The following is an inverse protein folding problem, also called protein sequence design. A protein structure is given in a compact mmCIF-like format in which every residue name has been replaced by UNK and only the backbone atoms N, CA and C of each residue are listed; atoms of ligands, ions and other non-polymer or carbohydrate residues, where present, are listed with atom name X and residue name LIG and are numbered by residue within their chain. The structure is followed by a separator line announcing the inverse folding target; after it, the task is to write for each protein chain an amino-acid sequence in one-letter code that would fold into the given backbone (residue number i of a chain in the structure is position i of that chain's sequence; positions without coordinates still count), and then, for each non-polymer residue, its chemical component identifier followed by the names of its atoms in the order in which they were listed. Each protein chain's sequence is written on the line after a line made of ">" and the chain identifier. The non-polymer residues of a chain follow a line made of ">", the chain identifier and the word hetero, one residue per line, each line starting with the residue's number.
data_IF_053694166391
#
_entry.id   IF_053694166391
#
_cell.length_a   1.000
_cell.length_b   1.000
_cell.length_c   1.000
_cell.angle_alpha   90.00
_cell.angle_beta   90.00
_cell.angle_gamma   90.00
#
_symmetry.space_group_name_H-M   'P 1'
#
loop_
_entity.id
_entity.type
_entity.pdbx_description
1 polymer ?
#
# COMPACT_ATOMS: atom_id res chain seq x y z
N UNK A 1 -35.33 -2.96 -6.47
CA UNK A 1 -35.36 -1.94 -5.27
C UNK A 1 -33.81 -2.11 -4.61
N UNK A 2 -33.39 -1.22 -4.43
CA UNK A 2 -31.93 -0.89 -3.41
C UNK A 2 -32.38 -0.60 -2.31
N UNK A 3 -31.84 -0.95 -1.33
CA UNK A 3 -31.98 -0.61 0.12
C UNK A 3 -30.90 0.41 0.46
N UNK A 4 -30.69 2.15 0.93
CA UNK A 4 -30.23 2.78 1.65
C UNK A 4 -30.04 2.30 3.00
N UNK A 5 -30.93 1.94 3.79
CA UNK A 5 -30.70 1.87 4.75
C UNK A 5 -31.85 0.89 5.76
N UNK A 6 -31.73 0.80 6.93
CA UNK A 6 -32.83 -0.34 7.30
C UNK A 6 -33.85 0.25 7.97
N UNK A 7 -34.96 0.04 8.19
CA UNK A 7 -35.55 0.95 9.34
C UNK A 7 -35.63 0.64 10.45
N UNK A 8 -35.99 1.65 11.30
CA UNK A 8 -35.54 1.64 12.96
C UNK A 8 -36.84 0.20 13.29
N UNK A 9 -36.32 -0.48 14.17
CA UNK A 9 -36.84 -1.83 14.95
C UNK A 9 -37.24 -2.98 13.92
N UNK A 10 -37.09 -3.08 12.91
CA UNK A 10 -37.39 -3.85 11.55
C UNK A 10 -36.87 -5.46 11.75
N UNK A 11 -36.21 -5.52 13.40
CA UNK A 11 -35.39 -6.41 13.77
C UNK A 11 -35.94 -6.69 15.38
N UNK A 12 -36.70 -6.04 15.78
CA UNK A 12 -37.78 -6.87 16.68
C UNK A 12 -38.69 -7.93 16.89
N UNK A 13 -39.09 -8.27 15.89
CA UNK A 13 -39.68 -8.86 15.60
C UNK A 13 -39.54 -10.41 15.30
N UNK A 14 -38.54 -10.54 14.58
CA UNK A 14 -37.75 -11.80 13.96
C UNK A 14 -36.53 -12.20 14.90
N UNK A 15 -37.10 -12.46 15.98
CA UNK A 15 -36.68 -12.86 17.21
C UNK A 15 -35.51 -14.32 17.23
N UNK A 16 -35.67 -15.35 16.46
CA UNK A 16 -35.08 -16.48 15.47
C UNK A 16 -33.87 -16.40 14.81
N UNK A 17 -34.07 -14.64 14.11
CA UNK A 17 -32.65 -14.16 13.10
C UNK A 17 -31.25 -15.18 13.30
N UNK A 18 -31.02 -15.98 12.06
CA UNK A 18 -29.44 -16.72 12.78
C UNK A 18 -28.76 -16.40 11.07
N UNK A 19 -29.79 -15.88 10.37
CA UNK A 19 -29.17 -15.34 8.61
C UNK A 19 -29.36 -14.16 8.67
N UNK A 20 -28.80 -13.29 8.04
CA UNK A 20 -29.01 -12.04 7.56
C UNK A 20 -28.30 -11.70 5.93
N UNK A 21 -29.00 -11.75 5.10
CA UNK A 21 -28.24 -11.24 3.52
C UNK A 21 -28.81 -10.31 3.52
N UNK A 22 -28.40 -9.17 3.28
CA UNK A 22 -28.49 -7.91 3.15
C UNK A 22 -27.08 -7.40 1.86
N UNK A 23 -26.74 -8.16 0.86
CA UNK A 23 -26.10 -7.94 0.17
C UNK A 23 -26.75 -7.56 -1.57
N UNK A 24 -25.50 -6.62 -2.43
CA UNK A 24 -26.09 -6.02 -3.09
C UNK A 24 -27.02 -4.76 -3.08
N UNK A 25 -27.19 -3.59 -2.11
CA UNK A 25 -27.38 -2.73 -1.72
C UNK A 25 -26.80 -1.74 -1.72
N UNK A 26 -27.53 -0.21 -1.22
CA UNK A 26 -26.95 0.98 -1.49
C UNK A 26 -26.31 1.72 0.14
N UNK A 27 -26.22 0.47 0.90
CA UNK A 27 -25.39 0.82 2.49
C UNK A 27 -23.97 1.28 2.14
N UNK A 28 -23.49 2.84 2.68
CA UNK A 28 -22.10 3.29 2.60
C UNK A 28 -21.85 3.24 4.19
N UNK A 29 -22.34 2.67 5.02
CA UNK A 29 -21.85 2.10 6.51
C UNK A 29 -22.44 0.98 7.11
N UNK A 30 -22.12 0.30 7.28
CA UNK A 30 -22.31 -0.91 8.41
C UNK A 30 -23.86 -0.35 9.12
N UNK A 31 -25.09 -1.01 8.65
CA UNK A 31 -26.47 -0.40 9.56
C UNK A 31 -26.40 -0.87 10.81
N UNK A 32 -26.45 0.23 11.68
CA UNK A 32 -27.02 0.30 13.41
C UNK A 32 -27.56 -0.90 13.98
N UNK A 33 -28.55 -0.59 12.73
CA UNK A 33 -30.36 -1.75 13.42
C UNK A 33 -29.97 -3.31 13.41
N UNK A 34 -28.85 -3.44 12.77
CA UNK A 34 -28.72 -5.30 13.15
C UNK A 34 -28.24 -5.31 14.55
N UNK A 35 -27.92 -4.22 15.26
CA UNK A 35 -27.51 -4.95 16.49
C UNK A 35 -28.79 -5.58 17.27
N UNK A 36 -29.99 -5.33 17.38
CA UNK A 36 -31.08 -5.94 17.74
C UNK A 36 -31.09 -7.52 16.84
N UNK A 37 -30.46 -7.74 16.22
CA UNK A 37 -30.22 -9.22 15.78
C UNK A 37 -29.32 -10.01 16.66
N UNK A 38 -29.77 -10.13 18.57
CA UNK A 38 -29.37 -10.78 19.26
C UNK A 38 -28.83 -12.40 19.02
N UNK A 39 -29.62 -13.40 17.83
CA UNK A 39 -29.32 -14.26 17.33
C UNK A 39 -28.54 -15.02 16.41
N UNK A 40 -27.92 -13.56 15.55
CA UNK A 40 -27.61 -13.88 14.29
C UNK A 40 -26.34 -14.36 14.40
N UNK A 41 -25.99 -15.58 13.63
CA UNK A 41 -24.67 -16.34 13.13
C UNK A 41 -24.02 -15.66 12.04
N UNK A 42 -24.97 -15.48 10.80
CA UNK A 42 -24.23 -15.22 9.93
C UNK A 42 -24.77 -13.85 8.75
N UNK A 43 -23.48 -12.86 8.39
CA UNK A 43 -24.35 -12.01 8.17
C UNK A 43 -23.11 -11.85 6.76
N UNK A 44 -24.50 -11.50 5.76
CA UNK A 44 -23.63 -10.91 4.20
C UNK A 44 -24.02 -9.58 3.92
N UNK A 45 -22.88 -8.84 3.55
CA UNK A 45 -23.24 -7.12 3.38
C UNK A 45 -22.57 -7.29 2.09
N UNK A 46 -21.76 -8.42 1.18
CA UNK A 46 -21.22 -8.30 -0.03
C UNK A 46 -22.49 -6.95 -0.96
N UNK A 47 -20.97 -6.89 -1.74
CA UNK A 47 -21.61 -5.94 -3.11
C UNK A 47 -22.61 -4.72 -2.20
N UNK A 48 -22.19 -3.96 -1.31
CA UNK A 48 -22.55 -2.15 -1.29
C UNK A 48 -21.30 -1.53 -0.67
N UNK A 49 -21.97 -0.21 -1.05
CA UNK A 49 -20.57 0.76 -1.43
C UNK A 49 -19.88 1.49 -0.19
N UNK A 50 -19.72 0.53 1.35
CA UNK A 50 -19.38 0.86 2.46
C UNK A 50 -17.46 0.90 1.96
N UNK A 51 -17.35 2.64 2.38
CA UNK A 51 -15.71 3.03 2.22
C UNK A 51 -14.58 2.64 3.04
N UNK A 52 -14.81 2.56 4.42
CA UNK A 52 -14.28 2.12 5.29
C UNK A 52 -15.32 1.08 6.95
N UNK A 53 -14.68 0.62 7.17
CA UNK A 53 -15.33 -0.50 8.52
C UNK A 53 -14.76 0.23 9.70
N UNK A 54 -15.47 0.71 9.69
CA UNK A 54 -14.97 2.15 11.35
C UNK A 54 -15.49 1.83 12.41
N UNK A 55 -16.72 1.11 12.34
CA UNK A 55 -17.42 0.32 13.89
C UNK A 55 -17.94 -0.75 13.05
N UNK A 56 -18.14 -1.69 13.64
CA UNK A 56 -19.36 -2.82 13.94
C UNK A 56 -20.30 -3.14 14.73
N UNK A 57 -21.71 -2.77 14.61
CA UNK A 57 -22.76 -3.02 15.84
C UNK A 57 -22.48 -4.69 16.92
N UNK A 58 -22.72 -4.20 18.01
CA UNK A 58 -22.23 -5.63 18.93
C UNK A 58 -23.17 -6.86 18.19
N UNK A 59 -22.51 -7.99 17.72
CA UNK A 59 -23.13 -8.84 17.70
C UNK A 59 -22.52 -10.25 18.10
N UNK A 60 -23.23 -10.28 19.16
CA UNK A 60 -22.09 -11.45 20.14
C UNK A 60 -22.34 -12.74 19.71
N UNK A 61 -23.14 -13.50 19.14
CA UNK A 61 -23.31 -14.78 18.38
C UNK A 61 -22.70 -15.10 16.83
N UNK A 62 -22.16 -13.80 15.83
CA UNK A 62 -22.06 -13.63 14.78
C UNK A 62 -20.84 -14.60 14.41
N UNK A 63 -20.65 -15.45 13.88
CA UNK A 63 -20.21 -16.75 13.22
C UNK A 63 -19.41 -16.19 12.08
N UNK A 64 -20.10 -15.76 10.97
CA UNK A 64 -19.64 -15.89 10.04
C UNK A 64 -19.84 -14.02 9.16
N UNK A 65 -19.11 -13.73 8.63
CA UNK A 65 -18.94 -12.31 8.16
C UNK A 65 -18.32 -12.09 6.74
N UNK A 66 -19.58 -11.98 5.97
CA UNK A 66 -18.66 -11.43 4.64
C UNK A 66 -18.86 -9.70 4.17
N UNK A 67 -17.92 -9.44 3.63
CA UNK A 67 -17.35 -8.03 3.38
C UNK A 67 -16.70 -8.15 1.76
N UNK A 68 -17.70 -9.10 0.90
CA UNK A 68 -16.35 -9.09 -0.78
C UNK A 68 -17.41 -8.41 -1.68
N UNK A 69 -16.74 -7.93 -2.43
CA UNK A 69 -17.37 -7.50 -3.67
C UNK A 69 -17.65 -5.88 -3.48
N UNK A 70 -16.88 -5.42 -2.36
CA UNK A 70 -17.34 -4.00 -2.25
C UNK A 70 -16.29 -3.05 -2.98
N UNK A 71 -17.01 -1.72 -3.79
CA UNK A 71 -16.65 -1.78 -4.93
C UNK A 71 -15.60 -0.14 -4.40
N UNK A 72 -16.41 0.15 -2.63
CA UNK A 72 -15.09 1.42 -1.97
C UNK A 72 -14.64 1.11 -1.56
N UNK A 73 -14.66 0.09 -0.44
CA UNK A 73 -13.80 -0.27 0.34
C UNK A 73 -12.27 0.05 0.45
N UNK A 74 -12.16 0.88 1.09
CA UNK A 74 -10.48 1.19 1.47
C UNK A 74 -9.65 0.43 2.38
N UNK A 75 -10.70 0.50 3.67
CA UNK A 75 -9.65 0.42 5.09
C UNK A 75 -10.77 -0.14 5.78
N UNK A 76 -9.82 -1.03 6.54
CA UNK A 76 -10.61 -1.40 7.98
C UNK A 76 -10.06 -1.27 9.43
N UNK A 77 -10.60 -0.35 9.74
CA UNK A 77 -9.97 0.73 10.94
C UNK A 77 -9.65 -0.33 12.52
N UNK A 78 -9.07 0.56 13.29
CA UNK A 78 -8.60 -0.14 14.42
C UNK A 78 -9.88 -0.54 15.27
N UNK A 79 -9.81 -1.76 15.72
CA UNK A 79 -11.19 -2.41 16.96
C UNK A 79 -12.28 -2.17 15.92
N UNK A 80 -12.48 -1.67 14.83
CA UNK A 80 -13.67 -1.66 14.03
C UNK A 80 -14.43 -2.75 14.09
N UNK A 81 -13.69 -4.11 14.31
CA UNK A 81 -14.78 -5.59 14.47
C UNK A 81 -14.42 -6.37 15.62
N UNK A 82 -13.54 -5.45 16.64
CA UNK A 82 -13.89 -6.05 17.80
C UNK A 82 -14.77 -6.50 18.65
N UNK A 83 -16.17 -6.27 18.54
CA UNK A 83 -16.99 -6.60 19.14
C UNK A 83 -18.08 -7.97 18.73
N UNK A 84 -17.42 -8.39 17.71
CA UNK A 84 -17.72 -9.83 17.04
C UNK A 84 -16.78 -11.38 17.64
N UNK A 85 -16.93 -11.26 18.89
CA UNK A 85 -16.07 -12.08 19.67
C UNK A 85 -16.48 -13.51 19.54
N UNK A 86 -17.37 -13.74 18.92
CA UNK A 86 -17.56 -15.55 18.11
C UNK A 86 -17.24 -15.87 16.52
N UNK A 87 -16.36 -14.45 16.36
CA UNK A 87 -16.53 -14.79 14.61
C UNK A 87 -15.61 -15.92 14.33
N UNK A 88 -15.69 -16.89 13.06
CA UNK A 88 -14.95 -18.04 12.77
C UNK A 88 -14.52 -17.71 11.53
N UNK A 89 -15.28 -17.11 10.61
CA UNK A 89 -15.00 -16.76 9.07
C UNK A 89 -15.05 -15.65 8.91
N UNK A 90 -14.04 -14.60 8.80
CA UNK A 90 -13.79 -13.26 7.62
C UNK A 90 -13.80 -13.44 6.35
N UNK A 91 -14.81 -13.62 5.42
CA UNK A 91 -15.06 -13.28 4.06
C UNK A 91 -14.59 -11.66 3.44
N UNK A 92 -13.34 -11.39 3.16
CA UNK A 92 -12.95 -9.96 3.15
C UNK A 92 -12.44 -9.82 1.26
N UNK A 93 -13.07 -10.60 0.11
CA UNK A 93 -12.11 -10.62 -1.12
C UNK A 93 -12.82 -9.91 -2.06
N UNK A 94 -12.44 -10.00 -2.96
CA UNK A 94 -12.42 -8.87 -4.09
C UNK A 94 -13.19 -8.00 -3.58
N UNK A 95 -12.58 -6.79 -2.75
CA UNK A 95 -12.39 -5.68 -2.55
C UNK A 95 -11.04 -4.77 -3.20
N UNK A 96 -11.23 -4.35 -4.41
CA UNK A 96 -10.14 -3.69 -5.18
C UNK A 96 -9.39 -2.50 -4.78
N UNK A 97 -10.01 -2.06 -4.05
CA UNK A 97 -9.76 -0.39 -2.92
C UNK A 97 -9.29 -1.02 -1.69
N UNK A 98 -8.99 -2.23 -1.38
CA UNK A 98 -8.56 -2.60 -0.05
C UNK A 98 -7.49 -2.52 0.53
N UNK A 99 -6.41 -2.00 0.71
CA UNK A 99 -5.58 -1.23 0.90
C UNK A 99 -4.67 -1.56 2.15
N UNK A 100 -5.05 -1.35 3.23
CA UNK A 100 -5.26 -2.03 5.00
C UNK A 100 -6.09 -2.33 5.44
N UNK A 101 -5.57 -3.04 6.74
CA UNK A 101 -6.37 -3.11 7.46
C UNK A 101 -5.72 -3.54 9.02
N UNK A 102 -5.76 -3.14 10.04
CA UNK A 102 -5.20 -2.49 11.00
C UNK A 102 -5.21 -3.83 11.64
N UNK A 103 -4.01 -4.22 12.12
CA UNK A 103 -3.65 -5.02 12.92
C UNK A 103 -4.38 -5.23 14.35
N UNK A 104 -5.18 -4.43 14.75
CA UNK A 104 -6.01 -4.62 16.07
C UNK A 104 -7.24 -4.50 15.57
N UNK A 105 -7.73 -4.60 14.29
CA UNK A 105 -8.97 -4.60 14.17
C UNK A 105 -9.94 -4.89 14.16
N UNK A 106 -9.58 -6.58 14.90
CA UNK A 106 -10.35 -7.75 15.50
C UNK A 106 -10.16 -7.84 16.91
N UNK A 107 -9.40 -6.53 17.28
CA UNK A 107 -8.79 -6.76 18.58
C UNK A 107 -9.98 -6.47 19.71
N UNK A 108 -10.44 -7.11 20.78
CA UNK A 108 -11.19 -6.12 22.35
C UNK A 108 -10.08 -6.32 23.16
N UNK A 109 -9.98 -4.86 24.11
CA UNK A 109 -9.65 -5.18 24.98
C UNK A 109 -10.45 -5.01 26.28
N UNK A 110 -9.89 -5.89 27.43
CA UNK A 110 -10.24 -5.83 28.42
C UNK A 110 -9.54 -5.89 29.49
N UNK A 111 -9.93 -5.97 30.76
CA UNK A 111 -8.98 -5.52 31.90
C UNK A 111 -7.37 -6.96 32.11
N UNK A 112 -7.63 -8.31 31.49
CA UNK A 112 -6.45 -8.99 31.72
C UNK A 112 -5.95 -9.13 30.02
N UNK A 113 -5.95 -8.05 29.31
CA UNK A 113 -5.46 -8.13 27.97
C UNK A 113 -6.21 -7.77 26.78
N UNK A 114 -5.36 -8.42 25.63
CA UNK A 114 -6.40 -7.97 24.91
C UNK A 114 -7.04 -9.68 24.07
N UNK A 115 -7.96 -9.97 23.28
CA UNK A 115 -8.52 -11.08 22.99
C UNK A 115 -9.18 -10.79 21.53
N UNK A 116 -8.63 -12.08 21.22
CA UNK A 116 -9.01 -12.02 19.41
C UNK A 116 -10.16 -12.74 19.18
N UNK A 117 -11.24 -12.73 18.28
CA UNK A 117 -11.97 -13.86 17.86
C UNK A 117 -11.23 -15.29 17.51
N UNK A 118 -11.82 -16.68 17.83
CA UNK A 118 -11.69 -17.70 17.28
C UNK A 118 -11.18 -18.23 15.76
N UNK A 119 -10.98 -16.79 15.35
CA UNK A 119 -11.00 -17.44 13.33
C UNK A 119 -10.20 -18.58 12.86
N UNK A 120 -10.85 -19.21 12.50
CA UNK A 120 -10.39 -20.66 11.55
C UNK A 120 -10.23 -20.18 9.65
N UNK A 121 -11.60 -19.39 9.72
CA UNK A 121 -11.35 -19.24 8.07
C UNK A 121 -11.33 -17.29 7.73
N UNK A 122 -9.80 -16.98 6.98
CA UNK A 122 -10.10 -16.22 6.75
C UNK A 122 -9.28 -15.88 5.15
N UNK A 123 -10.32 -14.92 4.25
CA UNK A 123 -10.04 -14.90 3.20
C UNK A 123 -9.84 -13.53 2.53
N UNK A 124 -8.77 -13.05 2.36
CA UNK A 124 -8.06 -11.26 2.04
C UNK A 124 -7.95 -11.82 0.69
N UNK A 125 -8.14 -12.42 -0.03
CA UNK A 125 -7.40 -12.22 -1.83
C UNK A 125 -8.62 -11.43 -2.48
N UNK A 126 -7.56 -11.23 -3.55
CA UNK A 126 -8.35 -9.90 -4.49
C UNK A 126 -8.64 -8.65 -4.12
N UNK A 127 -7.53 -8.53 -3.61
CA UNK A 127 -7.81 -6.85 -2.51
C UNK A 127 -6.43 -5.76 -3.00
N UNK A 128 -6.04 -5.12 -2.61
CA UNK A 128 -4.94 -4.38 -3.39
C UNK A 128 -3.92 -4.25 -1.51
N UNK A 129 -4.56 -5.01 -0.55
CA UNK A 129 -2.97 -5.26 0.32
C UNK A 129 -1.42 -5.03 0.24
N UNK A 130 -1.20 -4.29 0.92
CA UNK A 130 0.56 -4.40 0.36
C UNK A 130 1.76 -5.08 1.75
N UNK A 131 0.84 -4.83 2.67
CA UNK A 131 0.95 -5.53 4.08
C UNK A 131 0.23 -6.23 4.75
N UNK A 132 0.22 -7.00 5.95
CA UNK A 132 -0.69 -7.69 6.84
C UNK A 132 0.30 -7.60 7.99
N UNK A 133 -0.39 -7.39 8.90
CA UNK A 133 0.05 -7.31 10.41
C UNK A 133 -0.04 -8.24 11.00
N UNK A 134 1.01 -8.73 11.98
CA UNK A 134 1.15 -9.95 12.55
C UNK A 134 0.04 -9.82 13.24
N UNK A 135 -0.34 -8.67 14.40
CA UNK A 135 -1.16 -8.97 15.20
C UNK A 135 -2.68 -8.44 14.99
N UNK A 136 -3.41 -8.91 13.63
CA UNK A 136 -4.65 -8.83 12.60
C UNK A 136 -4.71 -10.19 13.78
N UNK A 137 -4.18 -11.70 13.75
CA UNK A 137 -4.11 -12.58 14.79
C UNK A 137 -3.51 -12.81 15.42
N UNK A 138 -3.65 -12.99 16.96
CA UNK A 138 -2.82 -13.40 17.84
C UNK A 138 -1.96 -14.59 17.53
N UNK A 139 -3.36 -15.72 17.30
CA UNK A 139 -3.82 -17.34 17.06
C UNK A 139 -3.50 -18.27 15.69
N UNK A 140 -2.56 -17.32 14.63
CA UNK A 140 -2.63 -18.11 13.46
C UNK A 140 -2.37 -19.35 13.50
N UNK A 141 -1.59 -20.14 14.55
CA UNK A 141 -2.07 -21.62 14.59
C UNK A 141 -3.19 -22.39 14.08
N UNK A 142 -4.31 -21.44 14.64
CA UNK A 142 -5.92 -21.96 14.70
C UNK A 142 -6.27 -21.92 13.10
N UNK A 143 -5.96 -21.02 12.52
CA UNK A 143 -6.24 -20.86 10.59
C UNK A 143 -6.21 -22.18 9.98
N UNK A 144 -7.67 -22.70 9.68
CA UNK A 144 -7.25 -23.88 8.67
C UNK A 144 -7.45 -23.49 7.57
N UNK A 145 -7.81 -22.05 6.94
CA UNK A 145 -8.24 -21.87 5.63
C UNK A 145 -7.73 -20.19 5.41
N UNK A 146 -6.89 -20.28 4.83
CA UNK A 146 -5.83 -18.59 4.73
C UNK A 146 -6.14 -18.81 3.20
N UNK A 147 -6.70 -17.61 2.95
CA UNK A 147 -6.45 -16.88 1.67
C UNK A 147 -6.10 -15.56 1.54
N UNK A 148 -4.81 -15.05 1.05
CA UNK A 148 -4.19 -14.24 0.87
C UNK A 148 -3.67 -13.85 -0.83
N UNK A 149 -3.93 -14.26 -1.57
CA UNK A 149 -3.91 -14.58 -2.82
C UNK A 149 -4.29 -13.34 -3.81
N UNK A 150 -3.33 -12.86 -4.71
CA UNK A 150 -3.75 -11.62 -5.37
C UNK A 150 -3.98 -10.57 -4.71
N UNK A 151 -2.80 -10.39 -3.72
CA UNK A 151 -2.16 -8.36 -3.55
C UNK A 151 -0.86 -8.51 -4.20
N UNK A 152 -0.86 -6.92 -3.89
CA UNK A 152 0.39 -6.05 -4.39
C UNK A 152 0.83 -6.45 -3.25
N UNK A 153 1.57 -7.70 -2.81
CA UNK A 153 2.61 -7.41 -1.66
C UNK A 153 3.86 -6.89 -1.68
N UNK A 154 4.12 -6.16 -0.85
CA UNK A 154 5.69 -5.29 -0.41
C UNK A 154 6.88 -6.34 0.36
N UNK A 155 7.46 -7.11 -0.31
CA UNK A 155 8.47 -8.15 0.08
C UNK A 155 9.71 -7.06 0.74
N UNK A 156 9.82 -6.51 1.33
CA UNK A 156 10.49 -5.59 2.34
C UNK A 156 10.89 -6.44 3.75
N UNK A 157 11.75 -6.28 4.83
CA UNK A 157 11.74 -6.75 6.14
C UNK A 157 10.35 -6.02 6.82
N UNK A 158 9.64 -5.46 6.80
CA UNK A 158 8.60 -5.32 7.69
C UNK A 158 7.37 -6.61 7.57
N UNK A 159 7.69 -6.94 5.83
CA UNK A 159 6.59 -8.21 5.83
C UNK A 159 7.11 -9.30 6.08
N UNK A 160 8.73 -9.33 6.65
CA UNK A 160 9.16 -11.05 6.91
C UNK A 160 8.58 -12.13 7.67
N UNK A 161 7.84 -11.52 8.51
CA UNK A 161 7.05 -12.71 9.03
C UNK A 161 6.28 -13.16 7.90
N UNK A 162 5.77 -13.07 7.04
CA UNK A 162 4.78 -13.84 6.44
C UNK A 162 5.73 -15.06 5.37
N UNK A 163 6.85 -14.65 5.23
CA UNK A 163 7.82 -16.05 4.52
C UNK A 163 8.12 -16.90 6.06
N UNK A 164 9.05 -16.07 7.06
CA UNK A 164 9.62 -16.69 8.02
C UNK A 164 8.68 -17.08 8.97
N UNK A 165 7.24 -17.14 9.10
CA UNK A 165 6.25 -17.55 10.20
C UNK A 165 5.41 -18.15 9.37
N UNK A 166 4.45 -17.20 8.98
CA UNK A 166 3.10 -17.25 8.16
C UNK A 166 3.38 -18.74 7.16
N UNK A 167 4.48 -18.93 5.94
CA UNK A 167 4.42 -20.39 5.21
C UNK A 167 4.46 -21.29 5.92
N UNK A 168 5.41 -21.70 7.11
CA UNK A 168 5.41 -22.82 7.82
C UNK A 168 3.99 -23.08 8.54
N UNK A 169 3.32 -22.22 8.48
CA UNK A 169 2.31 -22.64 9.71
C UNK A 169 1.21 -22.90 8.61
N UNK A 170 0.98 -22.23 7.51
CA UNK A 170 0.90 -23.21 5.77
C UNK A 170 0.31 -24.14 5.16
N UNK A 171 1.78 -24.50 5.43
CA UNK A 171 2.46 -25.64 4.81
C UNK A 171 2.29 -26.72 6.05
N UNK A 172 1.86 -26.62 7.21
CA UNK A 172 1.32 -27.84 8.21
C UNK A 172 0.16 -28.10 8.22
N UNK A 173 -1.09 -26.92 8.17
CA UNK A 173 -2.56 -26.80 7.21
C UNK A 173 -2.15 -27.62 6.28
N UNK A 174 -2.78 -28.42 5.99
CA UNK A 174 -3.25 -28.88 4.59
C UNK A 174 -3.73 -28.68 3.72
N UNK A 175 -3.67 -27.13 3.45
CA UNK A 175 -3.95 -25.70 2.51
C UNK A 175 -2.45 -25.96 1.73
N UNK A 176 -2.10 -27.30 1.19
CA UNK A 176 -0.74 -27.10 0.13
C UNK A 176 -1.48 -26.11 -0.92
N UNK A 177 -2.79 -26.48 -1.41
CA UNK A 177 -2.89 -25.42 -2.96
C UNK A 177 -3.52 -24.06 -2.43
N UNK A 178 -2.97 -23.44 -1.71
CA UNK A 178 -3.52 -22.29 -1.21
C UNK A 178 -2.63 -21.10 -1.26
N UNK A 179 -1.23 -21.72 -0.99
CA UNK A 179 0.08 -21.22 -0.90
C UNK A 179 0.50 -20.69 -2.36
N UNK A 180 0.82 -21.54 -3.36
CA UNK A 180 1.59 -21.22 -4.15
C UNK A 180 1.28 -19.97 -5.33
N UNK A 181 0.32 -19.23 -5.29
CA UNK A 181 -0.53 -17.86 -5.84
C UNK A 181 0.12 -16.75 -4.98
N UNK A 182 1.24 -16.65 -3.45
CA UNK A 182 1.31 -15.50 -2.95
C UNK A 182 2.86 -15.38 -3.47
N UNK A 183 2.68 -13.98 -4.08
CA UNK A 183 4.33 -13.50 -4.64
C UNK A 183 3.96 -12.42 -4.07
N UNK A 184 5.13 -11.57 -4.29
CA UNK A 184 5.91 -10.30 -4.16
C UNK A 184 5.42 -9.63 -5.62
N UNK A 185 5.02 -8.75 -5.28
CA UNK A 185 4.52 -7.21 -6.04
C UNK A 185 5.57 -6.03 -6.33
N UNK A 186 5.94 -5.95 -5.30
CA UNK A 186 7.20 -4.60 -4.71
C UNK A 186 8.15 -5.21 -3.84
N UNK A 187 9.23 -4.73 -3.87
CA UNK A 187 10.20 -3.42 -4.70
C UNK A 187 10.19 -4.30 -6.07
N UNK A 188 10.57 -3.62 -6.91
CA UNK A 188 10.85 -3.89 -8.27
C UNK A 188 11.93 -5.63 -8.08
N UNK A 189 12.94 -5.76 -7.40
CA UNK A 189 13.68 -6.41 -7.00
C UNK A 189 12.99 -7.86 -6.76
N UNK A 190 12.16 -7.55 -6.09
CA UNK A 190 11.09 -8.75 -5.49
C UNK A 190 10.63 -9.15 -6.10
N UNK A 191 9.67 -8.18 -7.30
CA UNK A 191 8.62 -8.68 -8.33
C UNK A 191 8.84 -9.90 -8.76
N UNK A 192 7.98 -10.85 -8.45
CA UNK A 192 7.28 -11.93 -9.00
C UNK A 192 8.05 -12.89 -8.45
N UNK A 193 8.67 -13.03 -7.03
CA UNK A 193 9.12 -14.25 -6.12
C UNK A 193 8.05 -14.66 -5.47
N UNK A 194 8.39 -15.59 -5.52
CA UNK A 194 7.01 -16.72 -4.78
C UNK A 194 7.40 -16.62 -3.15
N UNK A 195 6.98 -16.54 -2.06
CA UNK A 195 6.90 -16.74 -0.81
C UNK A 195 7.33 -18.26 -0.75
N UNK A 196 6.87 -18.93 -0.77
CA UNK A 196 7.24 -20.47 -0.61
C UNK A 196 8.81 -20.73 -1.10
N UNK A 197 8.79 -20.02 -2.41
CA UNK A 197 10.27 -20.12 -2.90
C UNK A 197 11.54 -19.32 -2.03
N UNK A 198 11.17 -17.74 -1.80
CA UNK A 198 11.75 -17.05 -0.28
C UNK A 198 12.08 -18.03 0.87
N UNK A 199 10.90 -18.59 1.39
CA UNK A 199 10.94 -19.57 2.60
C UNK A 199 12.06 -20.66 2.31
N UNK A 200 12.05 -21.21 0.85
CA UNK A 200 12.78 -22.91 0.62
C UNK A 200 14.18 -22.36 0.42
N UNK A 201 14.25 -21.18 0.48
CA UNK A 201 15.92 -20.44 0.05
C UNK A 201 16.33 -20.00 1.57
N UNK A 202 15.32 -19.78 2.56
CA UNK A 202 15.94 -19.12 3.71
C UNK A 202 16.20 -17.66 3.38
N UNK A 203 15.36 -17.12 2.71
CA UNK A 203 15.92 -15.96 1.85
C UNK A 203 15.32 -14.49 2.35
N UNK A 204 16.32 -13.85 2.98
CA UNK A 204 15.72 -12.59 3.48
C UNK A 204 15.72 -10.93 2.79
N UNK A 205 13.97 -10.57 2.93
CA UNK A 205 13.72 -9.81 2.67
C UNK A 205 14.01 -8.16 2.66
N UNK A 206 14.74 -7.38 1.96
CA UNK A 206 15.74 -6.30 2.21
C UNK A 206 14.93 -5.41 2.88
N UNK A 207 15.51 -4.66 3.96
CA UNK A 207 14.96 -3.26 4.15
C UNK A 207 15.76 -2.00 3.58
N UNK A 208 14.91 -1.40 3.50
CA UNK A 208 15.58 -0.27 2.85
C UNK A 208 16.51 0.56 4.08
N UNK A 209 17.79 0.96 4.01
CA UNK A 209 18.15 1.91 5.24
C UNK A 209 17.50 2.92 5.80
N UNK A 210 18.19 3.36 6.66
CA UNK A 210 17.59 4.87 7.69
C UNK A 210 17.18 5.73 6.81
N UNK A 211 17.84 5.95 5.67
CA UNK A 211 17.68 7.17 4.74
C UNK A 211 16.70 6.78 3.42
N UNK A 212 16.66 5.24 3.26
CA UNK A 212 15.46 5.28 2.09
C UNK A 212 15.69 5.48 1.32
N UNK A 213 17.18 5.02 0.93
CA UNK A 213 17.99 5.42 -0.62
C UNK A 213 17.55 3.99 -1.32
N UNK A 214 17.36 4.41 -2.30
CA UNK A 214 16.77 3.53 -3.47
C UNK A 214 18.36 3.50 -4.31
N UNK A 215 19.64 2.23 -3.91
CA UNK A 215 20.81 2.82 -4.29
C UNK A 215 20.82 2.82 -6.09
N UNK A 216 19.70 2.65 -6.66
CA UNK A 216 19.62 2.57 -8.61
C UNK A 216 18.96 4.12 -8.79
N UNK A 217 18.04 4.41 -8.13
CA UNK A 217 17.49 6.01 -8.39
C UNK A 217 19.05 7.04 -8.02
N UNK A 218 19.57 6.74 -6.84
CA UNK A 218 20.52 7.55 -6.63
C UNK A 218 21.83 7.44 -7.56
N UNK A 219 21.67 6.19 -7.61
CA UNK A 219 22.68 6.28 -8.82
C UNK A 219 22.68 6.76 -10.51
N UNK A 220 21.28 6.55 -10.55
CA UNK A 220 20.61 7.21 -11.94
C UNK A 220 20.87 9.11 -12.07
N UNK A 221 20.20 9.57 -10.71
CA UNK A 221 20.61 10.67 -10.14
C UNK A 221 22.50 11.08 -10.41
N UNK A 222 22.92 10.24 -9.63
CA UNK A 222 24.62 10.90 -9.73
C UNK A 222 25.25 10.70 -10.99
N UNK A 223 25.29 9.77 -11.88
CA UNK A 223 25.14 9.96 -13.11
C UNK A 223 24.61 10.98 -14.05
N UNK A 224 23.50 11.19 -13.43
CA UNK A 224 23.08 12.43 -14.49
C UNK A 224 23.63 13.68 -14.26
N UNK A 225 23.97 13.83 -12.52
CA UNK A 225 24.91 14.88 -12.40
C UNK A 225 26.50 15.35 -13.20
N UNK A 226 27.29 13.81 -13.21
CA UNK A 226 28.31 13.41 -13.21
C UNK A 226 28.48 13.98 -15.19
N UNK A 227 27.08 13.70 -15.97
CA UNK A 227 27.15 14.15 -17.29
C UNK A 227 27.25 15.20 -17.88
N UNK A 228 26.26 16.13 -17.27
CA UNK A 228 25.99 17.54 -16.58
C UNK A 228 26.85 18.26 -16.59
N UNK A 229 27.98 17.79 -14.99
CA UNK A 229 29.54 18.21 -15.15
C UNK A 229 30.53 18.18 -16.12
N UNK A 230 30.32 16.99 -16.75
CA UNK A 230 31.24 16.55 -18.02
C UNK A 230 30.97 17.69 -19.19
N UNK A 231 29.88 17.91 -19.38
CA UNK A 231 29.29 18.49 -20.72
C UNK A 231 29.42 20.34 -20.66
N UNK A 232 28.95 20.70 -18.73
CA UNK A 232 29.44 21.75 -18.75
C UNK A 232 30.65 22.86 -18.60
N UNK A 233 31.65 21.94 -18.21
CA UNK A 233 32.87 22.34 -18.37
C UNK A 233 33.47 22.73 -19.62
N UNK A 234 33.22 22.03 -20.76
CA UNK A 234 34.25 21.99 -22.23
C UNK A 234 33.10 23.52 -22.38
N UNK A 235 31.96 23.25 -22.58
CA UNK A 235 31.03 24.21 -23.11
C UNK A 235 31.11 25.83 -22.32
N UNK A 236 31.41 25.88 -20.70
CA UNK A 236 31.92 27.02 -20.37
C UNK A 236 33.38 27.63 -21.10
N UNK A 237 34.47 26.50 -21.18
CA UNK A 237 35.70 26.95 -21.67
C UNK A 237 35.56 27.18 -23.12
N UNK A 238 34.73 26.83 -24.09
CA UNK A 238 34.91 27.24 -25.68
C UNK A 238 33.84 28.52 -25.32
N UNK A 239 32.71 29.06 -24.59
CA UNK A 239 32.69 29.79 -24.20
C UNK A 239 33.66 31.07 -24.02
N UNK A 240 34.13 31.08 -22.94
CA UNK A 240 35.47 31.82 -22.67
C UNK A 240 36.40 31.92 -23.83
N UNK A 241 36.84 31.10 -24.30
CA UNK A 241 37.64 31.09 -25.53
C UNK A 241 36.79 31.75 -26.57
N UNK A 242 36.30 32.17 -27.03
CA UNK A 242 35.26 32.71 -28.45
C UNK A 242 35.06 34.14 -27.40
N UNK A 243 34.72 34.25 -26.74
CA UNK A 243 34.70 35.70 -25.67
C UNK A 243 36.23 36.60 -25.81
N UNK A 244 37.12 35.87 -25.29
CA UNK A 244 38.53 36.38 -25.55
C UNK A 244 39.06 36.86 -27.07
N UNK A 245 38.91 35.11 -27.94
CA UNK A 245 38.65 35.70 -29.33
C UNK A 245 38.06 37.31 -29.80
N UNK A 246 36.90 37.37 -29.30
CA UNK A 246 35.98 38.42 -29.53
C UNK A 246 36.38 39.97 -29.25
N UNK A 247 36.94 39.74 -27.96
CA UNK A 247 37.81 40.52 -27.40
C UNK A 247 38.90 41.23 -28.06
N UNK A 248 39.82 40.49 -28.13
CA UNK A 248 41.04 40.52 -28.86
C UNK A 248 40.85 40.83 -30.24
N UNK A 249 39.78 40.50 -30.74
CA UNK A 249 39.63 41.29 -32.26
C UNK A 249 39.09 42.39 -32.02
N UNK A 250 38.05 43.31 -31.09
CA UNK A 250 37.65 44.41 -30.79
C UNK A 250 39.00 45.53 -30.05
N UNK A 251 39.72 44.91 -30.02
CA UNK A 251 40.94 45.55 -29.36
C UNK A 251 42.17 45.65 -30.59
N UNK A 252 41.96 44.70 -31.58
CA UNK A 252 42.91 45.05 -33.37
C UNK A 252 41.98 46.41 -33.55
N UNK A 253 41.41 46.28 -33.93
CA UNK A 253 40.05 47.60 -34.73
C UNK A 253 40.20 48.52 -33.63
N UNK A 254 40.24 48.96 -32.53
CA UNK A 254 40.78 50.02 -31.65
C UNK A 254 42.26 50.60 -31.80
N UNK A 255 43.17 49.51 -31.89
CA UNK A 255 44.28 49.99 -32.67
C UNK A 255 44.70 50.39 -33.64
N UNK A 256 43.78 49.67 -34.72
CA UNK A 256 44.12 50.19 -36.04
C UNK A 256 43.66 51.83 -36.16
N UNK A 257 42.72 52.08 -35.62
CA UNK A 257 42.19 53.28 -35.26
C UNK A 257 43.19 54.66 -34.88
N UNK A 258 43.89 54.34 -33.98
CA UNK A 258 44.85 55.40 -32.90
C UNK A 258 45.96 54.91 -33.73
N UNK A 259 46.18 54.58 -35.07
CA UNK A 259 47.57 54.24 -35.96
C UNK A 259 47.38 55.61 -37.36
N UNK A 260 46.23 56.04 -37.42
CA UNK A 260 45.23 56.69 -38.50
C UNK A 260 45.68 58.56 -38.17
N UNK A 261 46.07 58.52 -37.19
CA UNK A 261 46.35 59.88 -36.34
C UNK A 261 47.56 60.54 -36.46
N UNK A 262 48.02 60.42 -37.27
CA UNK A 262 49.68 61.23 -36.77
C UNK A 262 50.31 61.42 -38.26
N UNK A 263 49.65 61.95 -39.62
CA UNK A 263 50.34 62.74 -40.35
C UNK A 263 49.87 63.71 -40.90
N UNK A 264 50.02 65.01 -41.02
CA UNK A 264 50.07 66.53 -41.79
C UNK A 264 49.33 68.01 -40.83
N UNK A 265 50.06 68.23 -40.29
CA UNK A 265 50.29 69.50 -40.18
C UNK A 265 51.25 70.48 -40.58
N UNK A 266 51.38 70.20 -41.71
CA UNK A 266 52.30 71.59 -42.86
C UNK A 266 51.78 72.61 -42.93
N UNK A 267 51.20 73.66 -42.24
CA UNK A 267 50.77 75.22 -43.18
C UNK A 267 51.83 76.00 -42.61
N UNK A 268 52.88 76.36 -43.42
CA UNK A 268 52.96 78.00 -44.32
C UNK A 268 52.83 79.33 -43.87
N UNK A 269 54.09 79.85 -43.91
CA UNK A 269 54.04 80.82 -44.39
C UNK A 269 54.41 82.56 -43.53
N UNK A 270 55.23 83.22 -44.15
CA UNK A 270 56.13 84.35 -43.69
C UNK A 270 56.20 84.83 -42.19
#
# INVERSE_FOLDING_TARGET
>A
MYLKSIPEHMFHTPRFLEVLNISSNLFTSVPIEIEETHNLKELILDDNPIASIKEFPRLDHLEVLHLSWMPNLVSIESRSLSSLKNLKELNCSHNLLLHSIDGTALTSANEEGEIWPPIIKLFLNNNKLGYLDSQLLMQWERVMYLNIQNNPWICDCNNQWLVSDLIPLLKKSNSKFMVDGIVCHEPTEMRGKSFIDLHHRNYFMRCLDKYGRQPEKDATVLVGVLIGVLLAIPLTAIGFILYKRQNQTSKQYSRAFYKAADVNQVFTET
#
